data_IF_465869331457
#
_entry.id   IF_465869331457
#
_cell.length_a   1.000
_cell.length_b   1.000
_cell.length_c   1.000
_cell.angle_alpha   90.00
_cell.angle_beta   90.00
_cell.angle_gamma   90.00
#
_symmetry.space_group_name_H-M   'P 1'
#
loop_
_entity.id
_entity.type
_entity.pdbx_description
1 polymer ?
#
# COMPACT_ATOMS: atom_id res chain seq x y z
N UNK A 1 -5.93 -8.42 19.33
CA UNK A 1 -4.73 -9.30 19.06
C UNK A 1 -3.73 -7.60 18.81
N UNK A 2 -2.90 -7.85 20.00
CA UNK A 2 -1.70 -6.88 19.95
C UNK A 2 -1.07 -6.77 18.82
N UNK A 3 -1.13 -5.49 18.07
CA UNK A 3 -0.12 -5.51 16.94
C UNK A 3 1.46 -6.32 17.68
N UNK A 4 1.51 -7.54 17.19
CA UNK A 4 3.02 -8.35 17.32
C UNK A 4 4.25 -7.25 16.46
N UNK A 5 4.52 -6.48 17.18
CA UNK A 5 5.75 -5.45 16.83
C UNK A 5 6.96 -6.47 16.60
N UNK A 6 6.95 -7.91 17.31
CA UNK A 6 7.91 -9.01 17.12
C UNK A 6 7.61 -9.64 16.19
N UNK A 7 6.81 -9.62 15.36
CA UNK A 7 6.29 -9.65 13.91
C UNK A 7 7.19 -8.86 12.84
N UNK A 8 8.40 -9.94 11.89
CA UNK A 8 9.11 -9.06 10.97
C UNK A 8 8.21 -8.14 9.80
N UNK A 9 7.18 -8.84 9.98
CA UNK A 9 5.87 -8.14 9.04
C UNK A 9 4.76 -8.45 9.19
N UNK A 10 4.14 -7.41 10.17
CA UNK A 10 2.73 -7.28 10.98
C UNK A 10 1.97 -6.82 9.66
N UNK A 11 2.24 -6.55 8.38
CA UNK A 11 1.24 -6.15 7.22
C UNK A 11 0.10 -7.33 6.67
N UNK A 12 0.60 -8.69 6.52
CA UNK A 12 -0.07 -9.93 5.81
C UNK A 12 -1.60 -9.24 6.26
N UNK A 13 -2.14 -9.39 5.06
CA UNK A 13 -4.31 -9.63 5.42
C UNK A 13 -4.22 -8.11 6.10
N UNK A 14 -3.70 -7.10 6.32
CA UNK A 14 -4.18 -5.98 7.03
C UNK A 14 -3.77 -5.05 5.98
N UNK A 15 -4.79 -3.64 5.73
CA UNK A 15 -4.65 -2.37 4.75
C UNK A 15 -4.02 -1.89 5.61
N UNK A 16 -3.33 -0.75 4.12
CA UNK A 16 -3.44 0.81 5.36
C UNK A 16 -4.31 1.75 5.82
N UNK A 17 -5.61 0.97 5.86
CA UNK A 17 -6.98 2.08 5.78
C UNK A 17 -7.15 1.19 6.86
N UNK A 18 -6.63 0.18 7.85
CA UNK A 18 -6.66 -0.56 9.43
C UNK A 18 -5.87 0.29 9.86
N UNK A 19 -4.80 0.45 9.80
CA UNK A 19 -3.61 1.51 10.43
C UNK A 19 -4.48 3.03 10.09
N UNK A 20 -5.12 3.52 9.34
CA UNK A 20 -5.75 4.86 9.38
C UNK A 20 -6.74 4.75 10.81
N UNK A 21 -7.61 3.38 10.52
CA UNK A 21 -8.53 4.00 11.65
C UNK A 21 -8.07 3.49 12.60
N UNK A 22 -6.82 2.99 13.51
CA UNK A 22 -6.04 3.36 14.37
C UNK A 22 -5.41 4.20 15.16
N UNK A 23 -5.20 4.95 13.92
CA UNK A 23 -3.69 5.91 14.32
C UNK A 23 -5.40 7.62 14.17
N UNK A 24 -6.19 7.21 13.88
CA UNK A 24 -7.51 8.08 14.25
C UNK A 24 -7.97 7.86 15.00
N UNK A 25 -8.78 6.77 15.64
CA UNK A 25 -9.88 6.43 16.44
C UNK A 25 -8.75 5.91 17.98
N UNK A 26 -7.63 5.22 17.33
CA UNK A 26 -7.86 4.49 18.74
C UNK A 26 -8.12 3.04 18.54
N UNK A 27 -8.61 2.75 17.42
CA UNK A 27 -10.03 1.23 17.27
C UNK A 27 -9.31 0.40 15.89
N UNK A 28 -8.91 -0.80 16.56
CA UNK A 28 -8.24 -1.95 15.37
C UNK A 28 -10.32 -1.86 14.77
N UNK A 29 -9.37 -2.84 13.09
CA UNK A 29 -10.74 -3.61 12.76
C UNK A 29 -12.03 -4.11 13.28
N UNK A 30 -11.91 -4.46 14.77
CA UNK A 30 -12.46 -5.49 15.64
C UNK A 30 -13.09 -4.85 16.44
N UNK A 31 -13.26 -3.06 16.43
CA UNK A 31 -13.37 -2.41 17.38
C UNK A 31 -12.58 -2.06 18.57
N UNK A 32 -11.79 -3.31 19.24
CA UNK A 32 -10.92 -2.94 20.04
C UNK A 32 -10.16 -2.15 19.96
N UNK A 33 -9.97 -1.15 21.38
CA UNK A 33 -9.06 -0.60 21.82
C UNK A 33 -7.70 -0.68 21.77
N UNK A 34 -6.91 0.64 22.03
CA UNK A 34 -5.56 0.71 21.60
C UNK A 34 -4.88 1.76 22.24
N UNK A 35 -3.82 2.04 22.65
CA UNK A 35 -3.13 2.93 23.72
C UNK A 35 -3.13 4.02 22.73
N UNK A 36 -3.53 5.71 22.94
CA UNK A 36 -2.90 6.86 22.61
C UNK A 36 -1.55 7.43 22.88
N UNK A 37 -1.47 8.89 22.27
CA UNK A 37 -0.52 9.08 22.68
C UNK A 37 -0.05 9.39 24.37
N UNK A 38 -1.26 9.29 24.92
CA UNK A 38 -1.41 9.78 26.04
C UNK A 38 -1.07 8.36 26.80
N UNK A 39 -1.25 6.88 26.36
CA UNK A 39 -1.45 5.88 27.00
C UNK A 39 -2.92 5.46 27.32
N UNK A 40 -3.73 6.39 26.78
CA UNK A 40 -5.04 5.55 27.33
C UNK A 40 -5.62 5.13 26.14
N UNK A 41 -6.69 4.06 26.60
CA UNK A 41 -7.05 3.24 25.57
C UNK A 41 -8.46 4.08 24.76
N UNK A 42 -7.70 3.55 23.32
CA UNK A 42 -9.35 4.50 22.50
C UNK A 42 -8.92 5.71 22.77
N UNK A 43 -8.10 6.64 22.55
CA UNK A 43 -7.52 7.53 22.12
C UNK A 43 -6.32 7.25 20.61
N UNK A 44 -6.90 8.35 19.78
CA UNK A 44 -6.39 8.15 18.14
C UNK A 44 -4.76 9.02 18.51
N UNK A 45 -4.40 8.21 17.52
CA UNK A 45 -2.86 9.42 17.37
C UNK A 45 -2.94 10.80 16.59
N UNK A 46 -4.25 10.83 15.87
CA UNK A 46 -3.97 12.09 15.05
C UNK A 46 -4.66 13.36 15.64
N UNK A 47 -4.04 13.84 16.69
CA UNK A 47 -4.27 14.63 17.65
C UNK A 47 -2.95 15.06 17.49
N UNK A 48 -1.74 14.08 17.42
CA UNK A 48 -0.80 14.45 17.57
C UNK A 48 0.60 14.28 16.48
N UNK A 49 -0.14 14.05 15.69
CA UNK A 49 0.27 14.37 13.93
C UNK A 49 0.57 15.32 14.14
N UNK A 50 1.55 15.84 12.99
CA UNK A 50 2.41 16.93 12.68
C UNK A 50 2.93 17.21 11.86
N UNK A 51 2.13 17.54 10.44
CA UNK A 51 3.40 17.41 8.87
C UNK A 51 3.82 19.20 8.80
N UNK A 52 4.94 18.69 8.10
CA UNK A 52 5.31 20.49 7.78
C UNK A 52 5.55 20.35 5.84
N UNK A 53 4.80 21.24 5.65
CA UNK A 53 4.45 21.51 3.73
C UNK A 53 5.24 22.97 3.83
N UNK A 54 6.48 22.66 3.82
CA UNK A 54 7.18 23.90 2.98
C UNK A 54 7.11 25.23 4.16
N UNK A 55 7.00 25.39 5.35
CA UNK A 55 6.41 26.19 6.17
C UNK A 55 5.80 26.70 7.31
N UNK A 56 4.11 25.71 7.16
CA UNK A 56 3.46 25.26 8.25
C UNK A 56 3.31 24.26 8.81
N UNK A 57 3.15 24.26 10.11
CA UNK A 57 2.79 22.82 10.78
C UNK A 57 1.67 22.76 10.48
N UNK A 58 1.02 21.30 10.08
CA UNK A 58 -0.36 21.17 9.42
C UNK A 58 -0.70 20.31 10.85
N UNK A 59 -1.57 20.85 12.24
CA UNK A 59 -1.83 19.81 12.97
C UNK A 59 -3.43 19.69 12.95
N UNK A 60 -3.36 18.10 12.81
CA UNK A 60 -4.85 18.02 13.35
C UNK A 60 -5.92 18.35 12.48
N UNK A 61 -6.53 17.29 11.44
CA UNK A 61 -7.74 17.77 10.26
C UNK A 61 -7.51 16.74 9.33
N UNK A 62 -6.57 17.62 8.64
CA UNK A 62 -6.26 16.92 7.03
C UNK A 62 -5.77 15.44 7.02
N UNK A 63 -7.10 14.76 6.03
CA UNK A 63 -6.57 13.60 5.64
C UNK A 63 -5.11 12.87 5.19
N UNK A 64 -5.13 13.74 4.58
CA UNK A 64 -3.69 13.81 4.14
C UNK A 64 -2.60 13.50 4.59
N UNK A 65 -2.25 14.12 5.80
CA UNK A 65 -1.43 13.98 7.13
C UNK A 65 -1.44 12.73 7.35
N UNK A 66 -2.37 12.06 7.54
CA UNK A 66 -2.70 11.29 8.24
C UNK A 66 -2.20 9.64 7.23
N UNK A 67 -2.52 10.03 5.94
CA UNK A 67 -1.98 8.57 5.11
C UNK A 67 -0.81 8.99 4.69
N UNK A 68 -0.17 10.03 4.51
CA UNK A 68 1.40 10.41 4.52
C UNK A 68 1.86 9.46 5.53
N UNK A 69 1.84 9.56 7.16
CA UNK A 69 2.11 8.89 8.30
C UNK A 69 1.69 7.37 8.41
N UNK A 70 1.02 7.81 7.47
CA UNK A 70 0.46 5.51 7.27
C UNK A 70 1.10 5.25 6.74
N UNK A 71 1.26 5.16 4.99
CA UNK A 71 2.51 4.83 4.13
C UNK A 71 3.61 4.90 4.44
N UNK A 72 4.33 6.02 5.44
CA UNK A 72 5.66 6.17 5.89
C UNK A 72 5.46 5.31 6.86
N UNK A 73 4.72 5.07 7.75
CA UNK A 73 5.15 3.70 8.99
C UNK A 73 4.76 2.51 7.53
N UNK A 74 4.16 2.52 7.09
CA UNK A 74 4.31 0.99 5.93
C UNK A 74 5.02 0.51 5.30
N UNK A 75 6.05 2.20 4.42
CA UNK A 75 7.22 2.02 4.31
C UNK A 75 8.37 1.42 5.09
N UNK A 76 8.30 2.09 6.18
CA UNK A 76 9.59 1.83 7.17
C UNK A 76 9.11 0.48 7.85
N UNK A 77 8.30 -0.04 7.30
CA UNK A 77 7.92 -1.36 8.08
C UNK A 77 8.65 -2.71 6.88
N UNK A 78 8.96 -2.04 5.65
CA UNK A 78 9.78 -2.80 4.97
C UNK A 78 11.35 -2.55 5.18
N UNK A 79 12.07 -1.34 5.06
CA UNK A 79 12.56 -0.75 5.20
C UNK A 79 13.56 -1.38 6.59
N UNK A 80 12.35 -1.18 7.88
CA UNK A 80 12.87 -1.84 9.67
C UNK A 80 13.10 -3.42 9.60
N UNK A 81 12.61 -4.12 8.66
CA UNK A 81 13.00 -5.81 8.43
C UNK A 81 13.71 -5.98 7.62
N UNK A 82 14.77 -5.27 6.96
CA UNK A 82 15.95 -4.98 6.59
C UNK A 82 16.29 -4.00 5.77
N UNK A 83 17.35 -3.13 5.57
CA UNK A 83 17.63 -2.00 4.59
C UNK A 83 17.84 -2.56 3.16
N UNK A 84 18.56 -4.12 2.90
CA UNK A 84 18.91 -5.01 1.90
C UNK A 84 17.64 -4.56 1.13
N UNK A 85 16.33 -5.45 1.66
CA UNK A 85 14.80 -5.35 1.29
C UNK A 85 14.42 -4.38 0.78
N UNK A 86 14.53 -2.72 0.79
CA UNK A 86 14.44 -1.95 0.27
C UNK A 86 14.36 -1.78 -0.98
N UNK A 87 15.97 -1.84 -0.94
CA UNK A 87 16.75 -1.97 -2.43
C UNK A 87 16.56 -2.81 -3.24
N UNK A 88 16.67 -4.31 -2.57
CA UNK A 88 16.00 -5.10 -3.41
C UNK A 88 14.42 -4.63 -4.27
N UNK A 89 13.81 -4.56 -3.17
CA UNK A 89 12.61 -4.31 -3.71
C UNK A 89 12.36 -2.77 -4.98
N UNK A 90 13.31 -1.48 -4.66
CA UNK A 90 13.47 -0.72 -5.60
C UNK A 90 14.11 -1.27 -7.44
N UNK A 91 15.03 -2.17 -6.95
CA UNK A 91 15.64 -2.96 -7.90
C UNK A 91 14.20 -3.71 -9.14
N UNK A 92 13.63 -4.15 -8.46
CA UNK A 92 12.27 -5.34 -9.25
C UNK A 92 11.85 -4.07 -9.53
N UNK A 93 10.90 -3.21 -9.20
CA UNK A 93 10.06 -1.95 -9.43
C UNK A 93 10.65 -1.98 -10.95
N UNK A 94 12.08 -0.97 -10.28
CA UNK A 94 12.78 -0.06 -11.63
C UNK A 94 13.11 -0.88 -12.46
N UNK A 95 13.40 -2.13 -12.35
CA UNK A 95 13.62 -3.15 -14.27
C UNK A 95 12.16 -3.11 -14.41
N UNK A 96 10.79 -3.49 -13.77
CA UNK A 96 9.76 -4.61 -14.62
C UNK A 96 8.94 -3.61 -14.42
N UNK A 97 8.61 -2.32 -13.55
CA UNK A 97 7.29 -1.85 -13.88
C UNK A 97 6.94 -0.45 -13.68
N UNK A 98 7.83 -0.12 -13.41
CA UNK A 98 7.73 2.17 -14.02
C UNK A 98 7.78 2.39 -15.54
N UNK A 99 8.03 1.42 -16.35
CA UNK A 99 8.10 1.52 -17.54
C UNK A 99 6.54 1.81 -17.99
N UNK A 100 5.48 1.17 -17.04
CA UNK A 100 4.13 1.54 -17.67
C UNK A 100 3.74 2.63 -16.45
N UNK A 101 4.29 2.14 -14.89
CA UNK A 101 3.82 2.97 -13.64
C UNK A 101 4.24 4.29 -13.44
N UNK A 102 5.27 4.60 -14.18
CA UNK A 102 6.36 5.47 -13.44
C UNK A 102 7.18 5.24 -12.56
N UNK A 103 8.58 5.97 -12.32
CA UNK A 103 9.12 6.80 -11.19
C UNK A 103 8.65 6.52 -10.08
N UNK A 104 7.92 7.24 -9.77
CA UNK A 104 6.72 7.63 -8.34
C UNK A 104 5.61 6.64 -8.21
N UNK A 105 5.67 5.70 -9.89
CA UNK A 105 4.43 4.92 -9.36
C UNK A 105 2.77 5.68 -9.68
N UNK A 106 3.32 7.06 -10.52
CA UNK A 106 1.88 7.66 -10.98
C UNK A 106 1.31 7.39 -11.74
N UNK A 107 1.63 6.39 -12.37
CA UNK A 107 0.73 5.59 -13.52
C UNK A 107 1.15 6.46 -15.14
N UNK A 108 2.44 6.77 -14.62
CA UNK A 108 2.62 8.08 -16.13
C UNK A 108 4.05 7.54 -16.64
N UNK A 109 4.15 6.05 -16.53
CA UNK A 109 5.76 5.53 -17.22
C UNK A 109 5.33 5.82 -18.62
N UNK A 110 6.87 5.55 -19.12
CA UNK A 110 6.95 5.88 -20.81
C UNK A 110 5.62 5.03 -21.76
N UNK A 111 5.10 4.01 -21.29
CA UNK A 111 4.21 3.16 -22.18
C UNK A 111 2.62 3.88 -21.71
N UNK A 112 2.65 4.86 -20.80
CA UNK A 112 0.98 5.13 -19.94
C UNK A 112 -0.23 5.61 -20.97
N UNK A 113 0.77 6.13 -22.51
CA UNK A 113 -0.23 6.81 -23.26
C UNK A 113 -1.02 5.81 -24.38
N UNK A 114 -0.12 4.28 -24.54
CA UNK A 114 -0.59 3.60 -25.39
C UNK A 114 -0.97 2.53 -24.79
N UNK A 115 -1.86 2.36 -23.20
CA UNK A 115 -2.20 1.12 -22.85
C UNK A 115 -4.28 1.68 -22.33
N UNK A 116 -4.63 0.69 -22.30
CA UNK A 116 -5.87 0.90 -21.97
C UNK A 116 -6.18 -0.52 -21.11
N UNK A 117 -6.63 0.04 -20.13
CA UNK A 117 -7.09 0.25 -19.22
C UNK A 117 -5.82 1.29 -18.59
N UNK A 118 -5.90 2.30 -18.17
CA UNK A 118 -4.33 3.55 -18.00
C UNK A 118 -4.07 2.70 -16.44
N UNK A 119 -2.65 2.28 -16.23
CA UNK A 119 -1.63 1.99 -15.60
C UNK A 119 -2.23 2.52 -14.47
N UNK A 120 -2.43 1.75 -13.17
CA UNK A 120 -3.04 2.85 -11.71
C UNK A 120 -2.02 3.61 -11.08
N UNK A 121 -2.66 4.76 -10.28
CA UNK A 121 -1.43 5.54 -10.05
C UNK A 121 -1.72 5.08 -8.66
N UNK A 122 -0.35 4.65 -8.21
CA UNK A 122 -0.11 4.42 -6.56
C UNK A 122 -0.15 5.27 -5.85
N UNK A 123 -0.27 6.59 -6.26
CA UNK A 123 0.13 8.21 -5.01
C UNK A 123 -1.47 8.12 -5.03
N UNK A 124 -2.88 7.17 -5.14
CA UNK A 124 -4.16 7.67 -4.88
C UNK A 124 -4.64 6.75 -3.49
N UNK A 125 -4.15 7.29 -2.38
CA UNK A 125 -4.11 6.99 -1.04
C UNK A 125 -5.20 6.02 -0.73
N UNK A 126 -6.20 6.63 -1.15
CA UNK A 126 -7.87 5.63 -0.94
C UNK A 126 -8.13 4.57 -1.35
N UNK A 127 -7.15 4.64 -2.33
CA UNK A 127 -7.29 3.13 -2.95
C UNK A 127 -6.50 2.14 -2.63
N UNK A 128 -5.12 2.79 -2.48
CA UNK A 128 -3.90 2.30 -1.84
C UNK A 128 -3.96 1.40 -0.91
N UNK A 129 -5.00 2.45 0.45
CA UNK A 129 -5.19 2.29 1.48
C UNK A 129 -6.70 0.60 1.51
N UNK A 130 -7.15 1.10 0.51
CA UNK A 130 -8.36 -0.40 0.34
C UNK A 130 -7.81 -1.50 -0.10
N UNK A 131 -6.52 -1.71 -0.84
CA UNK A 131 -5.59 -2.79 -1.09
C UNK A 131 -5.16 -3.35 -0.10
N UNK A 132 -5.02 -4.68 -0.24
CA UNK A 132 -4.13 -5.87 0.56
C UNK A 132 -2.66 -6.08 -0.22
N UNK A 133 -1.54 -6.56 0.73
CA UNK A 133 -0.87 -6.84 -0.03
C UNK A 133 -0.84 -8.25 -0.55
N UNK A 134 -1.58 -9.41 -0.38
CA UNK A 134 -2.11 -10.47 -0.73
C UNK A 134 -3.09 -10.12 -2.30
N UNK A 135 -3.71 -8.91 -1.95
CA UNK A 135 -4.47 -8.71 -3.65
C UNK A 135 -3.22 -8.14 -4.54
N UNK A 136 -1.99 -7.24 -4.34
CA UNK A 136 -1.30 -6.78 -4.74
C UNK A 136 -0.39 -7.78 -5.83
N UNK A 137 -0.13 -8.70 -4.55
CA UNK A 137 0.77 -10.31 -4.73
C UNK A 137 0.28 -10.77 -6.07
N UNK A 138 -1.35 -11.13 -5.47
CA UNK A 138 -1.98 -11.49 -6.95
C UNK A 138 -2.04 -11.06 -8.18
N UNK A 139 -2.47 -9.81 -7.98
CA UNK A 139 -2.51 -8.53 -8.83
C UNK A 139 -1.60 -8.96 -10.17
N UNK A 140 -0.09 -8.82 -9.45
CA UNK A 140 1.24 -8.66 -10.04
C UNK A 140 1.95 -10.15 -10.45
N UNK A 141 1.37 -10.92 -9.85
CA UNK A 141 1.00 -12.63 -10.29
C UNK A 141 0.62 -13.24 -11.29
N UNK A 142 -0.72 -12.68 -11.81
CA UNK A 142 -1.54 -12.97 -12.86
C UNK A 142 -1.49 -11.92 -13.84
N UNK A 143 -1.48 -10.87 -13.50
CA UNK A 143 -1.33 -9.64 -14.81
C UNK A 143 -2.23 -9.21 -15.57
N UNK A 144 -2.67 -9.15 -16.67
CA UNK A 144 -4.06 -8.87 -17.35
C UNK A 144 -4.68 -9.54 -17.56
N UNK A 145 -4.65 -10.51 -17.43
CA UNK A 145 -5.41 -11.57 -18.19
C UNK A 145 -6.25 -13.16 -17.54
N UNK A 146 -7.05 -12.32 -16.97
CA UNK A 146 -7.44 -13.65 -15.38
C UNK A 146 -8.74 -13.86 -15.89
N UNK A 147 -9.29 -14.55 -15.58
CA UNK A 147 -11.01 -15.38 -16.18
C UNK A 147 -11.72 -15.18 -14.77
N UNK A 148 -11.16 -14.88 -13.39
CA UNK A 148 -12.03 -14.95 -12.12
C UNK A 148 -10.82 -14.70 -11.45
N UNK A 149 -11.04 -14.33 -10.33
CA UNK A 149 -10.41 -13.51 -8.95
C UNK A 149 -10.80 -14.63 -7.89
N UNK A 150 -9.95 -15.48 -7.42
CA UNK A 150 -10.25 -16.61 -6.47
C UNK A 150 -10.87 -15.53 -5.00
N UNK A 151 -11.03 -16.86 -4.77
CA UNK A 151 -12.40 -16.50 -3.63
C UNK A 151 -11.81 -15.54 -2.39
N UNK A 152 -10.50 -16.28 -1.67
CA UNK A 152 -9.24 -16.22 -0.80
C UNK A 152 -8.81 -14.88 -1.33
N UNK A 153 -8.94 -14.04 -2.57
CA UNK A 153 -8.57 -12.50 -2.58
C UNK A 153 -9.55 -11.61 -2.80
N UNK A 154 -11.01 -11.95 -3.32
CA UNK A 154 -11.95 -11.63 -3.17
C UNK A 154 -12.32 -11.07 -1.46
N UNK A 155 -11.99 -12.46 -0.81
CA UNK A 155 -12.20 -11.90 0.88
C UNK A 155 -11.02 -10.60 1.57
N UNK A 156 -10.53 -10.13 0.67
CA UNK A 156 -9.25 -9.58 1.36
C UNK A 156 -9.27 -8.08 1.29
N UNK A 157 -10.31 -7.60 0.38
CA UNK A 157 -10.81 -6.47 0.06
C UNK A 157 -12.55 -6.51 0.47
N UNK A 158 -12.98 -5.21 0.47
CA UNK A 158 -14.53 -5.02 -0.07
C UNK A 158 -14.98 -4.74 -0.97
N UNK A 159 -16.18 -5.30 -1.36
CA UNK A 159 -16.91 -5.94 -2.77
C UNK A 159 -16.94 -4.37 -3.36
N UNK A 160 -17.34 -3.17 -3.11
CA UNK A 160 -16.83 -2.15 -3.68
C UNK A 160 -15.19 -1.49 -4.54
N UNK A 161 -14.76 -1.63 -3.45
CA UNK A 161 -12.90 -1.26 -3.77
C UNK A 161 -12.26 -2.68 -4.67
N UNK A 162 -13.12 -3.80 -4.97
CA UNK A 162 -12.89 -5.09 -6.13
C UNK A 162 -13.79 -4.06 -7.08
N UNK A 163 -14.60 -3.92 -6.71
CA UNK A 163 -15.42 -2.80 -8.21
C UNK A 163 -14.53 -2.18 -8.88
N UNK A 164 -13.86 -1.14 -7.96
CA UNK A 164 -13.62 0.26 -8.15
C UNK A 164 -12.47 0.20 -8.96
N UNK A 165 -11.46 -0.41 -8.40
CA UNK A 165 -9.89 -0.72 -8.49
C UNK A 165 -9.64 -1.98 -9.48
N UNK A 166 -10.37 -3.11 -9.06
CA UNK A 166 -10.08 -4.31 -9.79
C UNK A 166 -10.74 -4.24 -11.54
N UNK A 167 -9.90 -4.03 -12.60
CA UNK A 167 -10.01 -4.19 -13.91
C UNK A 167 -9.82 -4.87 -14.67
N UNK A 168 -10.29 -6.72 -15.30
CA UNK A 168 -10.26 -7.79 -15.81
C UNK A 168 -9.31 -7.86 -16.60
N UNK A 169 -9.45 -6.67 -17.29
CA UNK A 169 -8.70 -6.19 -18.87
C UNK A 169 -7.90 -5.61 -18.88
N UNK A 170 -6.84 -5.74 -18.63
CA UNK A 170 -5.49 -4.59 -18.94
C UNK A 170 -4.11 -5.35 -19.51
N UNK A 171 -3.01 -4.25 -20.29
CA UNK A 171 -1.84 -5.10 -20.77
C UNK A 171 -0.82 -5.05 -19.54
N UNK A 172 -1.40 -5.18 -18.16
CA UNK A 172 -0.43 -6.03 -17.43
C UNK A 172 -0.04 -7.07 -17.48
N UNK A 173 1.51 -7.45 -17.73
CA UNK A 173 1.76 -8.48 -17.79
C UNK A 173 1.41 -9.63 -17.17
N UNK A 174 1.63 -11.06 -16.90
CA UNK A 174 1.43 -11.98 -15.29
C UNK A 174 3.15 -12.38 -15.67
N UNK A 175 3.64 -11.50 -14.36
CA UNK A 175 4.69 -11.72 -13.79
C UNK A 175 5.34 -13.07 -12.84
N UNK A 176 4.20 -13.78 -12.61
CA UNK A 176 4.41 -15.82 -12.45
C UNK A 176 5.22 -16.04 -13.48
N UNK A 177 6.21 -16.85 -13.15
CA UNK A 177 7.08 -17.83 -14.52
C UNK A 177 8.10 -16.71 -14.87
N UNK A 178 7.90 -15.45 -14.84
CA UNK A 178 9.47 -14.47 -14.82
C UNK A 178 10.08 -13.89 -13.76
N UNK A 179 9.14 -13.50 -12.75
CA UNK A 179 9.49 -13.46 -11.66
C UNK A 179 9.08 -14.03 -10.50
N UNK A 180 9.88 -14.76 -9.67
CA UNK A 180 10.45 -16.17 -8.40
C UNK A 180 9.21 -15.31 -7.52
N UNK A 181 9.15 -15.91 -6.12
CA UNK A 181 7.78 -15.34 -5.64
C UNK A 181 8.59 -14.76 -4.45
N UNK A 182 9.99 -14.83 -3.88
CA UNK A 182 10.61 -13.52 -3.66
C UNK A 182 10.47 -12.26 -4.08
N UNK A 183 10.73 -12.49 -5.14
CA UNK A 183 10.67 -11.18 -6.25
C UNK A 183 9.18 -10.05 -6.68
N UNK A 184 8.08 -11.41 -6.40
CA UNK A 184 6.74 -11.00 -6.93
C UNK A 184 6.71 -10.54 -5.34
N UNK A 185 7.12 -10.74 -4.18
CA UNK A 185 6.89 -10.01 -2.91
C UNK A 185 7.61 -8.56 -2.99
N UNK A 186 8.71 -8.17 -3.01
CA UNK A 186 9.61 -6.96 -3.59
C UNK A 186 8.97 -5.89 -4.58
N UNK A 187 8.35 -7.03 -5.57
CA UNK A 187 7.26 -5.81 -6.72
C UNK A 187 6.28 -5.23 -5.48
N UNK A 188 5.62 -5.98 -4.56
CA UNK A 188 4.58 -5.71 -3.62
C UNK A 188 5.32 -4.33 -2.90
N UNK A 189 6.36 -4.41 -2.28
CA UNK A 189 7.27 -4.00 -1.02
C UNK A 189 7.58 -2.78 -2.50
N UNK A 190 8.14 -2.58 -3.43
CA UNK A 190 8.40 -1.35 -4.17
C UNK A 190 6.88 -0.76 -4.83
N UNK A 191 5.84 -0.89 -4.93
CA UNK A 191 4.56 -0.49 -4.87
C UNK A 191 4.13 0.32 -3.94
N UNK A 192 4.03 -0.39 -2.82
CA UNK A 192 3.59 -0.19 -1.25
C UNK A 192 4.78 1.45 -1.03
N UNK A 193 5.88 1.28 -1.56
CA UNK A 193 6.98 2.47 -1.44
C UNK A 193 6.75 3.56 -1.84
N UNK A 194 6.23 3.87 -3.67
CA UNK A 194 5.87 4.44 -4.46
C UNK A 194 4.59 5.43 -3.57
N UNK A 195 3.79 4.48 -2.77
CA UNK A 195 2.58 5.26 -2.53
C UNK A 195 3.08 6.74 -1.84
N UNK A 196 4.64 6.17 -0.49
CA UNK A 196 4.85 7.58 0.04
C UNK A 196 5.70 8.65 -0.40
N UNK A 197 6.06 8.35 -1.76
CA UNK A 197 7.58 8.46 -1.94
C UNK A 197 6.85 10.18 -3.38
N UNK A 198 6.90 11.14 -2.72
CA UNK A 198 6.85 12.65 -3.00
C UNK A 198 8.63 13.05 -2.96
N UNK A 199 8.72 13.84 -4.20
CA UNK A 199 9.80 14.18 -4.91
C UNK A 199 11.04 14.71 -3.94
#
# INVERSE_FOLDING_TARGET
>A
VNPDFYSTDWRFEKTPGELFRLIETGKDRFGRLHPGPSGKMGEGWKGAIKDNRGGQLVATGDPIAIWNVVFYVWSRSIAGASPTRFTEAWNVYSQNCNVCHGTLGKGDGPLHKTLQPLPFNFQNYKAMAETTDTFLYWRISEGGQWTSIPESIQRTMTPEALKLYVHQWSSMPAWKGILTEQERWLAVDGVRSRTYEHE
#
